data_IF_236844206681
#
_entry.id   IF_236844206681
#
_cell.length_a   1.000
_cell.length_b   1.000
_cell.length_c   1.000
_cell.angle_alpha   90.00
_cell.angle_beta   90.00
_cell.angle_gamma   90.00
#
_symmetry.space_group_name_H-M   'P 1'
#
loop_
_entity.id
_entity.type
_entity.pdbx_description
1 polymer ?
#
# COMPACT_ATOMS: atom_id res chain seq x y z
N UNK A 1 19.80 8.07 -8.72
CA UNK A 1 21.10 7.46 -9.25
C UNK A 1 21.98 8.32 -8.80
N UNK A 2 23.04 7.61 -8.62
CA UNK A 2 24.61 8.45 -8.90
C UNK A 2 25.26 8.04 -10.38
N UNK A 3 26.02 8.85 -11.28
CA UNK A 3 26.81 8.38 -12.10
C UNK A 3 28.09 8.02 -11.58
N UNK A 4 28.53 6.91 -11.95
CA UNK A 4 29.81 5.95 -11.73
C UNK A 4 30.49 6.03 -12.89
N UNK A 5 32.05 6.24 -12.64
CA UNK A 5 32.98 5.76 -14.00
C UNK A 5 33.75 4.12 -13.40
N UNK A 6 33.09 3.31 -13.35
CA UNK A 6 33.72 1.93 -13.54
C UNK A 6 35.04 1.47 -14.24
N UNK A 7 36.27 1.56 -13.79
CA UNK A 7 37.41 1.53 -14.08
C UNK A 7 38.09 0.31 -14.34
N UNK A 8 37.43 -0.55 -12.99
CA UNK A 8 38.45 -1.89 -13.11
C UNK A 8 37.57 -3.22 -12.28
N UNK A 9 37.96 -4.25 -12.70
CA UNK A 9 37.22 -5.29 -11.91
C UNK A 9 37.94 -5.95 -11.33
N UNK A 10 37.68 -6.30 -10.20
CA UNK A 10 38.49 -6.80 -9.13
C UNK A 10 37.55 -8.23 -8.47
N UNK A 11 38.87 -8.71 -7.61
CA UNK A 11 37.92 -9.52 -7.02
C UNK A 11 36.68 -9.91 -6.32
N UNK A 12 36.75 -9.07 -5.48
CA UNK A 12 35.50 -8.57 -4.88
C UNK A 12 34.97 -7.20 -4.95
N UNK A 13 35.23 -6.30 -5.67
CA UNK A 13 35.05 -4.85 -5.73
C UNK A 13 35.24 -4.62 -7.03
N UNK A 14 34.15 -3.53 -8.05
CA UNK A 14 34.78 -3.43 -8.70
C UNK A 14 35.22 -1.45 -8.34
N UNK A 15 36.29 -0.99 -8.88
CA UNK A 15 37.03 0.31 -8.99
C UNK A 15 36.36 1.06 -10.00
N UNK A 16 35.48 2.48 -8.92
CA UNK A 16 34.79 3.45 -10.02
C UNK A 16 35.30 4.66 -9.35
N UNK A 17 35.00 5.92 -9.95
CA UNK A 17 35.19 7.19 -9.83
C UNK A 17 33.78 7.70 -10.06
N UNK A 18 33.40 8.57 -8.87
CA UNK A 18 32.12 9.56 -8.96
C UNK A 18 32.74 10.76 -9.54
N UNK A 19 34.07 11.21 -10.58
CA UNK A 19 34.69 12.29 -10.95
C UNK A 19 35.86 12.72 -9.94
N UNK A 20 35.18 13.21 -8.83
CA UNK A 20 36.02 13.77 -7.61
C UNK A 20 36.67 12.97 -6.85
N UNK A 21 35.94 11.56 -6.60
CA UNK A 21 36.74 10.87 -5.72
C UNK A 21 36.73 8.90 -6.24
N UNK A 22 37.55 8.30 -5.67
CA UNK A 22 37.80 6.95 -6.32
C UNK A 22 36.61 6.20 -4.90
N UNK A 23 35.85 5.26 -5.56
CA UNK A 23 34.62 4.59 -4.38
C UNK A 23 35.08 3.20 -4.93
N UNK A 24 34.60 2.05 -4.14
CA UNK A 24 34.38 0.61 -4.96
C UNK A 24 32.67 0.46 -4.35
N UNK A 25 32.94 -0.66 -5.63
CA UNK A 25 30.97 -1.32 -5.75
C UNK A 25 31.65 -2.66 -5.31
N UNK A 26 30.49 -3.42 -3.96
CA UNK A 26 31.12 -4.82 -4.40
C UNK A 26 30.27 -5.37 -5.07
N UNK A 27 31.23 -6.73 -5.44
CA UNK A 27 30.78 -7.89 -6.21
C UNK A 27 29.52 -8.68 -5.31
N UNK A 28 28.26 -8.38 -5.97
CA UNK A 28 27.43 -9.57 -5.52
C UNK A 28 26.08 -9.67 -6.92
N UNK A 29 25.38 -10.81 -6.39
CA UNK A 29 24.36 -11.29 -7.65
C UNK A 29 24.33 -9.72 -8.52
N UNK A 30 23.89 -9.01 -8.06
CA UNK A 30 23.34 -8.18 -8.58
C UNK A 30 24.34 -7.02 -9.46
N UNK A 31 25.95 -7.39 -9.14
CA UNK A 31 26.61 -6.25 -9.81
C UNK A 31 27.54 -7.04 -10.46
N UNK A 32 27.88 -8.18 -10.48
CA UNK A 32 28.43 -9.04 -10.99
C UNK A 32 28.70 -8.88 -12.49
N UNK A 33 27.47 -8.90 -13.36
CA UNK A 33 27.74 -8.07 -14.79
C UNK A 33 27.87 -6.85 -15.08
N UNK A 34 28.59 -5.77 -14.25
CA UNK A 34 28.41 -4.99 -14.21
C UNK A 34 29.64 -4.81 -15.85
N UNK A 35 29.34 -3.89 -16.57
CA UNK A 35 29.85 -3.12 -17.84
C UNK A 35 31.05 -2.00 -17.33
N UNK A 36 32.63 -2.19 -18.01
CA UNK A 36 33.35 -1.10 -17.98
C UNK A 36 32.53 0.36 -18.44
N UNK A 37 32.99 1.41 -17.86
CA UNK A 37 33.19 2.80 -18.30
C UNK A 37 31.55 3.56 -17.05
N UNK A 38 31.55 4.43 -18.37
CA UNK A 38 30.35 5.41 -17.13
C UNK A 38 29.01 4.56 -17.67
N UNK A 39 28.48 4.35 -16.35
CA UNK A 39 27.09 4.15 -15.78
C UNK A 39 26.30 5.14 -14.88
N UNK A 40 25.17 5.04 -14.69
CA UNK A 40 24.14 5.65 -14.22
C UNK A 40 23.66 4.18 -13.20
N UNK A 41 23.76 4.46 -11.52
CA UNK A 41 23.47 3.27 -10.78
C UNK A 41 22.56 4.06 -9.62
N UNK A 42 21.70 3.05 -9.08
CA UNK A 42 20.86 2.63 -8.09
C UNK A 42 21.72 1.64 -7.02
N UNK A 43 22.44 2.64 -5.83
CA UNK A 43 23.21 2.00 -5.00
C UNK A 43 23.07 3.08 -3.68
N UNK A 44 23.37 2.43 -2.81
CA UNK A 44 22.90 2.42 -1.28
C UNK A 44 24.59 2.12 -0.81
N UNK A 45 25.46 3.03 -0.17
CA UNK A 45 26.63 3.54 0.66
C UNK A 45 26.37 2.35 1.74
N UNK A 46 27.39 1.56 1.93
CA UNK A 46 27.59 0.53 3.07
C UNK A 46 28.95 0.38 3.42
N UNK A 47 29.72 1.66 3.69
CA UNK A 47 30.77 2.35 3.75
C UNK A 47 31.30 1.55 5.41
N UNK A 48 31.77 0.63 5.85
CA UNK A 48 32.21 0.01 6.84
C UNK A 48 33.36 -0.50 6.70
N UNK A 49 34.36 0.90 7.78
CA UNK A 49 36.00 0.34 7.92
C UNK A 49 36.49 -0.70 8.48
N UNK A 50 35.60 -1.32 9.50
CA UNK A 50 36.27 -2.49 10.27
C UNK A 50 35.93 -3.98 9.65
N UNK A 51 34.98 -3.80 8.04
CA UNK A 51 34.54 -4.76 7.59
C UNK A 51 35.32 -4.97 6.34
N UNK A 52 35.71 -3.72 5.97
CA UNK A 52 36.14 -4.32 3.90
C UNK A 52 37.83 -3.07 4.29
N UNK A 53 38.08 -3.12 5.23
CA UNK A 53 39.36 -2.57 5.49
C UNK A 53 40.12 -1.49 4.42
N UNK A 54 38.79 -0.70 4.31
CA UNK A 54 38.78 0.53 3.04
C UNK A 54 38.59 2.05 3.81
N UNK A 55 39.21 3.19 3.60
CA UNK A 55 38.93 4.72 3.53
C UNK A 55 38.23 5.21 3.02
N UNK A 56 38.15 3.85 1.37
CA UNK A 56 37.13 4.85 0.49
C UNK A 56 36.16 4.40 0.65
N UNK A 57 34.76 5.26 -0.23
CA UNK A 57 33.28 5.09 0.29
C UNK A 57 33.13 3.99 -0.96
N UNK A 58 31.78 3.08 0.05
CA UNK A 58 31.86 1.30 -0.42
C UNK A 58 30.42 1.42 -0.94
N UNK A 59 30.15 1.14 -2.05
CA UNK A 59 28.83 1.29 -2.38
C UNK A 59 27.90 -0.40 -2.99
N UNK A 60 26.54 -0.98 -2.95
CA UNK A 60 26.09 -1.94 -3.04
C UNK A 60 25.07 -1.70 -3.86
N UNK A 61 24.87 -2.00 -4.72
CA UNK A 61 23.41 -2.27 -5.60
C UNK A 61 22.82 -2.50 -5.09
N UNK A 62 21.70 -1.78 -5.40
CA UNK A 62 20.41 -1.77 -5.01
C UNK A 62 19.20 -2.60 -5.72
N UNK A 63 19.28 -3.14 -6.85
CA UNK A 63 18.68 -3.70 -7.92
C UNK A 63 19.81 -4.28 -9.36
N UNK A 64 19.71 -5.23 -10.10
CA UNK A 64 20.25 -5.98 -11.01
C UNK A 64 20.78 -4.78 -12.26
N UNK A 65 22.01 -5.19 -12.47
CA UNK A 65 21.96 -4.55 -13.84
C UNK A 65 21.63 -3.76 -14.69
N UNK A 66 20.49 -4.95 -15.03
CA UNK A 66 19.25 -5.17 -15.95
C UNK A 66 18.37 -4.22 -15.76
N UNK A 67 17.88 -4.05 -14.42
CA UNK A 67 16.72 -3.37 -13.59
C UNK A 67 17.52 -1.66 -13.26
N UNK A 68 18.37 -1.46 -13.65
CA UNK A 68 19.24 -0.28 -13.54
C UNK A 68 18.14 1.12 -13.52
N UNK A 69 18.12 0.95 -15.37
CA UNK A 69 17.86 1.91 -16.02
C UNK A 69 15.99 2.15 -15.56
N UNK A 70 14.97 0.97 -15.02
CA UNK A 70 14.11 0.91 -15.28
C UNK A 70 13.35 0.83 -13.35
N UNK A 71 13.38 1.94 -13.43
CA UNK A 71 12.66 2.60 -12.25
C UNK A 71 12.09 3.16 -12.48
N UNK A 72 11.05 2.63 -13.58
CA UNK A 72 9.93 3.11 -13.44
C UNK A 72 8.67 2.70 -12.72
N UNK A 73 8.14 4.21 -12.22
CA UNK A 73 7.33 4.38 -10.94
C UNK A 73 6.13 3.17 -11.24
N UNK A 74 5.12 2.58 -10.76
CA UNK A 74 3.84 2.62 -10.84
C UNK A 74 2.78 3.19 -9.73
N UNK A 75 1.54 4.25 -10.43
CA UNK A 75 1.09 4.56 -8.96
C UNK A 75 -0.46 4.07 -9.29
N UNK A 76 -1.28 3.77 -7.61
CA UNK A 76 -2.44 3.52 -7.47
C UNK A 76 -3.00 4.25 -6.74
N UNK A 77 -4.02 5.08 -7.21
CA UNK A 77 -5.26 5.63 -6.61
C UNK A 77 -6.07 4.82 -5.86
N UNK A 78 -6.15 5.09 -4.50
CA UNK A 78 -6.69 4.30 -3.55
C UNK A 78 -7.89 4.65 -3.37
N UNK A 79 -8.35 5.89 -3.69
CA UNK A 79 -9.98 6.56 -3.69
C UNK A 79 -9.80 6.23 -1.96
N UNK A 80 -11.06 5.91 -1.26
CA UNK A 80 -11.51 6.44 -0.12
C UNK A 80 -11.07 5.21 1.12
N UNK A 81 -10.34 6.03 2.25
CA UNK A 81 -9.47 5.53 3.32
C UNK A 81 -10.14 4.09 3.20
N UNK A 82 -9.65 3.06 3.48
CA UNK A 82 -9.64 1.69 3.41
C UNK A 82 -8.54 1.02 3.79
N UNK A 83 -8.66 0.38 5.31
CA UNK A 83 -7.54 -0.56 6.10
C UNK A 83 -7.01 -1.26 5.68
N UNK A 84 -7.26 -2.17 5.07
CA UNK A 84 -7.48 -3.18 3.61
C UNK A 84 -6.76 -2.92 2.65
N UNK A 85 -6.81 -1.84 1.61
CA UNK A 85 -6.00 -1.42 0.97
C UNK A 85 -4.88 -0.88 1.50
N UNK A 86 -4.75 -0.31 2.51
CA UNK A 86 -3.34 0.76 2.86
C UNK A 86 -2.46 -0.39 3.33
N UNK A 87 -3.18 -1.31 3.46
CA UNK A 87 -2.33 -2.52 4.36
C UNK A 87 -1.39 -3.32 3.77
N UNK A 88 -2.37 -3.78 2.43
CA UNK A 88 -1.91 -4.15 0.78
C UNK A 88 -0.97 -3.45 0.61
N UNK A 89 -1.30 -2.18 0.08
CA UNK A 89 0.17 -1.32 -0.64
C UNK A 89 1.32 -1.24 0.51
N UNK A 90 1.34 -0.83 1.87
CA UNK A 90 2.27 -1.01 2.50
C UNK A 90 3.11 -2.72 2.27
N UNK A 91 2.40 -3.68 2.13
CA UNK A 91 3.13 -5.13 1.98
C UNK A 91 3.79 -5.31 0.88
N UNK A 92 3.43 -4.28 -0.27
CA UNK A 92 3.79 -4.39 -1.41
C UNK A 92 4.48 -3.01 -1.92
N UNK A 93 5.20 -2.98 -0.81
CA UNK A 93 6.59 -1.48 -0.70
C UNK A 93 6.30 -0.25 -0.79
N UNK A 94 4.80 0.12 -1.36
CA UNK A 94 4.57 1.20 -1.41
C UNK A 94 4.40 2.42 -0.43
N UNK A 95 4.66 3.56 -1.25
CA UNK A 95 4.75 4.93 -0.60
C UNK A 95 4.08 5.54 -0.33
N UNK A 96 3.03 6.51 0.29
CA UNK A 96 2.24 7.03 -0.17
C UNK A 96 2.44 8.32 0.04
N UNK A 97 2.21 9.17 -1.55
CA UNK A 97 2.68 10.40 -2.19
C UNK A 97 1.65 12.30 -1.89
N UNK A 98 1.65 12.28 -0.84
CA UNK A 98 0.85 13.62 -0.50
C UNK A 98 0.36 14.08 -1.38
N UNK A 99 1.27 15.18 -2.28
CA UNK A 99 0.72 15.65 -2.91
C UNK A 99 -0.22 15.31 -4.41
N UNK A 100 0.51 14.38 -4.78
CA UNK A 100 -0.69 13.66 -5.96
C UNK A 100 -1.37 12.37 -5.28
N UNK A 101 -2.23 12.29 -4.14
CA UNK A 101 -2.91 11.62 -3.15
C UNK A 101 -2.48 10.18 -3.70
N UNK A 102 -1.91 9.55 -4.42
CA UNK A 102 -1.78 8.10 -4.62
C UNK A 102 -0.69 7.91 -4.10
N UNK A 103 -0.33 6.16 -4.24
CA UNK A 103 0.70 5.13 -3.81
C UNK A 103 1.73 5.27 -4.83
N UNK A 104 2.64 5.31 -4.45
CA UNK A 104 4.10 4.79 -5.77
C UNK A 104 4.70 3.98 -5.33
N UNK A 105 5.02 3.02 -5.93
CA UNK A 105 5.67 2.01 -6.41
C UNK A 105 6.35 1.75 -7.19
N UNK A 106 7.59 0.44 -7.01
CA UNK A 106 8.50 0.05 -8.19
C UNK A 106 7.51 -0.51 -9.36
N UNK A 107 7.62 -0.56 -10.19
CA UNK A 107 7.47 -1.51 -11.00
C UNK A 107 7.92 -3.04 -11.53
N UNK A 108 8.70 -3.78 -10.28
CA UNK A 108 8.36 -5.11 -10.12
C UNK A 108 7.60 -5.40 -9.45
N UNK A 109 6.70 -4.17 -8.69
CA UNK A 109 4.89 -5.37 -8.29
C UNK A 109 3.87 -4.40 -9.57
N UNK A 110 4.53 -3.84 -10.27
CA UNK A 110 3.27 -3.29 -11.14
C UNK A 110 1.91 -4.22 -11.10
N UNK A 111 2.39 -5.59 -12.03
CA UNK A 111 1.34 -6.61 -12.37
C UNK A 111 0.13 -7.10 -11.51
N UNK A 112 0.63 -6.58 -9.28
CA UNK A 112 -0.07 -7.01 -8.43
C UNK A 112 -0.92 -5.65 -8.12
N UNK A 113 -0.24 -4.81 -8.54
CA UNK A 113 -0.67 -2.93 -8.30
C UNK A 113 -2.04 -2.82 -8.99
N UNK A 114 -1.57 -3.62 -10.47
CA UNK A 114 -3.14 -3.43 -11.66
C UNK A 114 -4.24 -4.22 -11.21
N UNK A 115 -3.65 -5.68 -10.60
CA UNK A 115 -4.75 -6.84 -9.75
C UNK A 115 -5.37 -5.63 -9.00
N UNK A 116 -4.74 -5.06 -7.77
CA UNK A 116 -5.50 -4.39 -6.75
C UNK A 116 -6.42 -2.88 -7.56
N UNK A 117 -5.60 -2.48 -8.53
CA UNK A 117 -6.63 -1.37 -8.89
C UNK A 117 -7.57 -1.50 -9.55
N UNK A 118 -8.17 -2.80 -10.11
CA UNK A 118 -8.97 -3.46 -10.75
C UNK A 118 -9.78 -3.49 -10.02
N UNK A 119 -9.74 -4.04 -8.94
CA UNK A 119 -10.69 -4.59 -7.53
C UNK A 119 -11.51 -2.83 -6.80
N UNK A 120 -10.26 -2.10 -6.85
CA UNK A 120 -10.47 -0.96 -6.40
C UNK A 120 -11.64 0.13 -7.28
N UNK A 121 -11.48 -0.05 -8.57
CA UNK A 121 -12.22 0.71 -9.85
C UNK A 121 -13.36 -0.32 -10.54
N UNK A 122 -13.32 -1.48 -9.87
CA UNK A 122 -14.69 -1.67 -10.03
C UNK A 122 -15.85 -1.15 -10.23
N UNK A 123 -17.29 -1.58 -10.71
CA UNK A 123 -18.41 -0.91 -10.62
C UNK A 123 -18.72 -1.37 -8.97
N UNK A 124 -19.19 0.07 -8.52
CA UNK A 124 -19.84 0.31 -7.37
C UNK A 124 -21.32 -0.33 -7.18
N UNK A 125 -21.55 -0.97 -6.10
CA UNK A 125 -22.40 -1.28 -4.98
C UNK A 125 -22.77 -0.81 -4.08
N UNK A 126 -24.22 -0.73 -4.22
CA UNK A 126 -25.04 0.31 -3.15
C UNK A 126 -25.50 -0.80 -2.04
N UNK A 127 -24.77 -1.60 -1.10
CA UNK A 127 -24.93 -2.89 -0.43
C UNK A 127 -25.59 -1.96 1.38
N UNK A 128 -27.10 -2.70 1.28
CA UNK A 128 -27.05 -2.92 3.45
C UNK A 128 -27.02 -4.15 4.00
N UNK A 129 -26.45 -3.84 4.86
CA UNK A 129 -25.42 -5.22 6.12
C UNK A 129 -26.68 -4.97 7.12
N UNK A 130 -26.75 -6.50 6.84
CA UNK A 130 -27.48 -6.40 8.85
C UNK A 130 -26.98 -6.95 9.60
N UNK A 131 -26.65 -7.18 10.82
CA UNK A 131 -26.01 -7.36 11.96
C UNK A 131 -27.21 -8.61 12.45
N UNK A 132 -27.03 -9.66 12.54
CA UNK A 132 -28.09 -10.86 13.03
C UNK A 132 -27.40 -10.88 14.73
N UNK A 133 -26.40 -10.73 14.72
CA UNK A 133 -25.66 -10.28 16.30
C UNK A 133 -25.09 -9.62 16.87
N UNK A 134 -24.71 -9.45 17.93
CA UNK A 134 -24.52 -8.15 18.48
C UNK A 134 -22.79 -8.28 18.06
N UNK A 135 -22.08 -7.29 17.46
CA UNK A 135 -20.35 -7.27 17.19
C UNK A 135 -20.07 -6.54 18.20
N UNK A 136 -18.88 -6.89 18.56
CA UNK A 136 -17.91 -5.95 19.78
C UNK A 136 -16.64 -6.34 18.89
N UNK A 137 -15.80 -5.28 18.57
CA UNK A 137 -14.85 -5.32 18.20
C UNK A 137 -13.66 -4.25 19.48
N UNK A 138 -12.40 -5.23 19.74
CA UNK A 138 -11.26 -4.45 20.08
C UNK A 138 -10.46 -3.89 19.78
N UNK A 139 -9.77 -2.40 20.47
CA UNK A 139 -8.43 -1.80 20.07
C UNK A 139 -8.53 -1.89 18.34
N UNK A 140 -9.61 -2.03 17.34
CA UNK A 140 -9.28 -1.46 16.19
C UNK A 140 -10.11 -0.81 15.67
N UNK A 141 -10.54 -0.15 14.57
CA UNK A 141 -11.63 0.96 14.13
C UNK A 141 -12.46 -0.46 13.21
N UNK A 142 -13.95 -0.34 13.63
CA UNK A 142 -15.28 -0.78 12.84
C UNK A 142 -14.92 -0.89 11.69
N UNK A 143 -15.14 -1.92 11.06
CA UNK A 143 -14.78 -1.53 9.08
C UNK A 143 -15.91 -2.72 8.58
N UNK A 144 -16.59 -2.20 7.39
CA UNK A 144 -17.19 -3.28 6.21
C UNK A 144 -16.13 -3.36 5.35
N UNK A 145 -15.93 -4.57 4.70
CA UNK A 145 -14.79 -4.59 3.73
C UNK A 145 -13.52 -3.53 3.54
N UNK A 146 -12.91 -2.80 5.06
CA UNK A 146 -11.63 -2.32 5.34
C UNK A 146 -12.40 -0.68 5.60
N UNK A 147 -13.64 -0.47 4.95
CA UNK A 147 -13.98 0.95 5.17
C UNK A 147 -14.68 0.88 6.63
N UNK A 148 -14.18 2.11 7.07
CA UNK A 148 -14.25 2.46 8.08
C UNK A 148 -15.77 3.06 8.42
N UNK A 149 -16.33 2.24 9.47
CA UNK A 149 -17.91 2.70 9.37
C UNK A 149 -17.90 4.11 10.64
N UNK A 150 -17.37 4.06 11.78
CA UNK A 150 -17.06 5.12 12.66
C UNK A 150 -16.12 5.89 12.90
N UNK A 151 -15.79 7.04 13.62
CA UNK A 151 -14.83 7.40 13.98
C UNK A 151 -14.57 6.69 14.88
N UNK A 152 -12.85 6.73 15.73
CA UNK A 152 -12.44 5.72 16.90
C UNK A 152 -12.73 6.79 17.90
N UNK A 153 -13.09 7.71 17.91
CA UNK A 153 -14.00 8.30 19.37
C UNK A 153 -14.83 8.93 19.00
N UNK A 154 -16.12 8.62 17.93
CA UNK A 154 -17.52 8.79 17.90
C UNK A 154 -18.30 7.92 17.62
N UNK A 155 -19.98 8.13 18.25
CA UNK A 155 -20.92 7.00 17.53
C UNK A 155 -21.73 7.48 16.12
N UNK A 156 -20.69 8.42 15.42
CA UNK A 156 -21.66 9.21 14.53
C UNK A 156 -20.57 8.31 13.31
N UNK A 157 -21.86 8.09 12.33
CA UNK A 157 -21.17 6.99 10.91
C UNK A 157 -20.29 7.71 10.39
N UNK A 158 -19.30 7.66 9.64
CA UNK A 158 -18.27 8.56 8.87
C UNK A 158 -19.23 8.75 7.21
N UNK A 159 -18.33 10.17 6.58
CA UNK A 159 -19.13 10.60 5.35
C UNK A 159 -19.05 8.83 4.68
N UNK A 160 -20.53 8.85 3.72
CA UNK A 160 -20.54 7.70 2.62
C UNK A 160 -21.09 6.38 3.42
N UNK A 161 -21.18 6.79 4.76
CA UNK A 161 -21.85 5.26 5.51
C UNK A 161 -23.01 6.33 6.68
N UNK A 162 -24.62 5.29 5.72
CA UNK A 162 -25.69 5.44 6.55
C UNK A 162 -26.07 4.38 7.46
N UNK A 163 -25.98 4.62 8.59
CA UNK A 163 -27.07 3.90 9.78
C UNK A 163 -28.30 4.08 9.72
N UNK A 164 -28.65 2.85 9.04
CA UNK A 164 -30.71 2.60 8.56
C UNK A 164 -31.30 2.39 9.97
N UNK A 165 -31.29 1.74 10.77
CA UNK A 165 -31.56 1.38 11.97
C UNK A 165 -30.13 0.03 12.69
N UNK A 166 -30.83 0.58 14.45
CA UNK A 166 -29.87 -0.05 15.29
C UNK A 166 -28.88 1.04 15.59
N UNK A 167 -27.87 0.28 16.17
CA UNK A 167 -27.12 1.22 17.03
C UNK A 167 -25.56 0.98 16.73
N UNK A 168 -24.99 1.87 17.04
CA UNK A 168 -23.15 1.72 17.26
C UNK A 168 -22.88 2.32 18.25
N UNK A 169 -22.38 1.57 19.38
CA UNK A 169 -21.55 2.81 20.44
C UNK A 169 -20.38 2.48 20.41
N UNK A 170 -19.33 3.39 20.71
CA UNK A 170 -17.79 3.74 20.61
C UNK A 170 -17.76 3.84 22.29
N UNK A 171 -16.90 2.89 23.22
CA UNK A 171 -17.36 2.80 24.40
C UNK A 171 -15.28 2.90 24.67
N UNK A 172 -14.35 4.17 24.49
CA UNK A 172 -12.97 4.00 24.74
C UNK A 172 -12.65 3.44 23.90
N UNK A 173 -11.72 2.18 23.50
CA UNK A 173 -11.08 1.30 22.44
C UNK A 173 -11.79 0.24 22.14
N UNK A 174 -13.51 0.07 22.69
CA UNK A 174 -13.91 -0.53 22.48
C UNK A 174 -15.60 -0.39 21.17
N UNK A 175 -15.70 -1.00 20.17
CA UNK A 175 -16.90 -0.48 19.01
C UNK A 175 -18.11 -1.88 19.33
N UNK A 176 -19.23 -1.37 19.69
CA UNK A 176 -20.23 -2.58 20.12
C UNK A 176 -21.17 -1.63 18.42
N UNK A 177 -21.76 -2.72 17.78
CA UNK A 177 -22.35 -2.79 17.26
C UNK A 177 -24.00 -3.69 17.57
N UNK A 178 -25.38 -3.17 17.68
CA UNK A 178 -26.12 -4.22 18.32
C UNK A 178 -26.77 -5.19 17.27
N UNK A 179 -26.89 -6.37 17.66
CA UNK A 179 -27.91 -7.22 16.73
C UNK A 179 -29.59 -6.34 16.48
N UNK A 180 -29.54 -6.94 15.04
CA UNK A 180 -30.47 -6.11 14.47
C UNK A 180 -30.26 -4.41 13.43
N UNK A 181 -28.69 -4.11 13.83
CA UNK A 181 -28.24 -2.86 13.20
C UNK A 181 -28.05 -2.89 11.95
N UNK A 182 -28.51 -2.12 10.85
CA UNK A 182 -28.68 -1.91 9.33
C UNK A 182 -27.89 -0.71 8.78
N UNK A 183 -26.96 -1.24 7.91
CA UNK A 183 -25.55 -0.38 7.60
C UNK A 183 -25.88 -0.10 6.12
N UNK A 184 -25.50 0.55 5.39
CA UNK A 184 -25.63 1.07 3.97
C UNK A 184 -24.31 1.79 3.72
N UNK A 185 -23.39 1.54 2.94
CA UNK A 185 -22.99 1.98 2.29
C UNK A 185 -22.22 1.64 0.84
N UNK A 186 -21.32 2.10 -0.06
CA UNK A 186 -21.08 1.95 -1.42
C UNK A 186 -19.50 1.43 -1.40
N UNK A 187 -19.62 -0.28 -1.82
CA UNK A 187 -18.54 -0.91 -1.85
C UNK A 187 -18.17 -1.09 -3.15
N UNK A 188 -16.68 -1.70 -3.61
CA UNK A 188 -16.48 -2.03 -5.30
C UNK A 188 -17.10 -3.68 -5.29
N UNK A 189 -17.49 -3.98 -6.39
CA UNK A 189 -18.04 -4.90 -6.83
C UNK A 189 -17.29 -6.91 -6.47
N UNK A 190 -15.66 -5.88 -7.05
CA UNK A 190 -14.70 -7.06 -6.77
C UNK A 190 -14.34 -7.07 -5.18
N UNK A 191 -14.35 -6.27 -4.79
CA UNK A 191 -14.16 -6.39 -2.98
C UNK A 191 -14.92 -7.27 -2.45
N UNK A 192 -16.04 -7.55 -3.02
CA UNK A 192 -17.15 -8.35 -2.08
C UNK A 192 -16.83 -9.56 -2.29
N UNK A 193 -16.58 -10.14 -3.52
CA UNK A 193 -16.18 -11.23 -4.18
C UNK A 193 -14.69 -11.64 -3.79
N UNK A 194 -13.82 -10.85 -3.33
CA UNK A 194 -12.29 -11.09 -2.79
C UNK A 194 -12.33 -11.75 -1.45
N UNK A 195 -12.11 -12.44 -0.81
CA UNK A 195 -11.88 -12.90 0.50
C UNK A 195 -10.86 -12.15 1.50
N UNK A 196 -9.71 -12.09 0.66
CA UNK A 196 -8.88 -11.02 1.56
C UNK A 196 -9.02 -9.50 1.77
N UNK A 197 -10.51 -8.86 1.73
CA UNK A 197 -11.19 -7.89 1.82
C UNK A 197 -12.23 -8.26 2.99
N UNK A 198 -12.27 -9.40 3.34
CA UNK A 198 -14.11 -9.90 4.41
C UNK A 198 -13.00 -9.57 5.37
N UNK A 199 -14.01 -9.32 6.41
CA UNK A 199 -13.37 -9.34 8.07
C UNK A 199 -14.05 -11.10 8.14
N UNK A 200 -13.85 -11.43 9.52
CA UNK A 200 -14.43 -12.65 10.47
C UNK A 200 -15.78 -12.37 10.56
N UNK A 201 -16.46 -11.48 11.20
CA UNK A 201 -17.67 -10.92 11.75
C UNK A 201 -18.45 -10.80 10.72
N UNK A 202 -18.28 -10.59 9.48
CA UNK A 202 -19.04 -10.83 8.47
C UNK A 202 -20.05 -12.07 8.08
N UNK A 203 -19.27 -12.73 8.94
CA UNK A 203 -20.00 -14.41 8.34
C UNK A 203 -21.74 -14.36 9.53
N UNK A 204 -21.44 -13.85 10.36
CA UNK A 204 -23.12 -13.53 11.20
C UNK A 204 -23.38 -11.73 10.63
N UNK A 205 -23.44 -11.64 9.15
CA UNK A 205 -24.08 -10.22 8.64
C UNK A 205 -25.20 -10.94 7.35
N UNK A 206 -25.82 -10.67 7.36
CA UNK A 206 -26.50 -10.54 6.02
C UNK A 206 -26.24 -9.46 4.88
N UNK A 207 -26.17 -9.63 3.62
CA UNK A 207 -26.09 -8.71 3.01
C UNK A 207 -26.81 -8.88 1.59
N UNK A 208 -27.63 -7.57 1.24
CA UNK A 208 -28.52 -7.42 0.69
C UNK A 208 -27.87 -5.98 -0.84
N UNK A 209 -28.02 -6.26 -1.77
CA UNK A 209 -28.14 -5.45 -2.59
C UNK A 209 -29.14 -4.39 -2.61
N UNK A 210 -28.97 -3.18 -2.87
CA UNK A 210 -30.08 -1.94 -2.67
C UNK A 210 -29.69 -1.49 -4.28
N UNK A 211 -31.13 -0.83 -4.41
CA UNK A 211 -30.96 0.20 -5.39
C UNK A 211 -30.17 1.20 -5.15
N UNK A 212 -29.60 2.13 -6.09
CA UNK A 212 -28.25 3.13 -5.58
C UNK A 212 -29.30 4.56 -5.31
N UNK A 213 -29.19 5.22 -4.72
CA UNK A 213 -30.38 6.48 -4.82
C UNK A 213 -30.02 7.35 -5.31
N UNK A 214 -31.45 8.24 -6.09
CA UNK A 214 -31.59 8.54 -7.16
C UNK A 214 -30.55 10.51 -6.83
N UNK A 215 -29.86 10.24 -5.72
CA UNK A 215 -29.29 11.48 -5.53
C UNK A 215 -27.55 11.33 -5.16
N UNK A 216 -26.51 10.89 -5.49
CA UNK A 216 -25.33 10.89 -4.84
C UNK A 216 -24.97 12.36 -4.93
N UNK A 217 -24.55 12.19 -3.05
CA UNK A 217 -23.84 13.31 -2.53
C UNK A 217 -22.60 13.00 -3.09
N UNK A 218 -21.91 13.58 -4.27
CA UNK A 218 -20.37 13.69 -4.60
C UNK A 218 -19.79 14.29 -3.42
N UNK A 219 -19.35 13.49 -2.80
CA UNK A 219 -18.40 14.20 -1.19
C UNK A 219 -16.89 13.99 -1.89
N UNK A 220 -16.54 15.43 -2.00
CA UNK A 220 -15.08 15.82 -2.46
C UNK A 220 -14.39 15.50 -1.07
N UNK A 221 -13.31 14.64 -1.13
CA UNK A 221 -12.75 14.08 -0.14
C UNK A 221 -11.93 15.32 0.05
N UNK A 222 -11.96 16.12 0.88
CA UNK A 222 -11.03 16.93 1.58
C UNK A 222 -10.99 16.46 3.28
#
# INVERSE_FOLDING_TARGET
>A
MRTFNILKKEKDFFLASTGKSHCKIIIDDYSRELALGEIALHVEEVSNKYKYYSNEAIFKLTLPVEEQNNIDICTLSSGRKNHFIYKKCLKLGGKWEPILNQWVFSTSVEKKVRELENIIQSEEEYVEITFNETVTVHDKAFTIFGYPINSTNSNKTVKGVKLYRGDIAVMGAKTIVVAGTKVRLFIPKLMREDSSFREDYLCITQMEKKRKPNKRKTYSWE
#
